data_IF_641031941178
#
_entry.id   IF_641031941178
#
_cell.length_a   1.000
_cell.length_b   1.000
_cell.length_c   1.000
_cell.angle_alpha   90.00
_cell.angle_beta   90.00
_cell.angle_gamma   90.00
#
_symmetry.space_group_name_H-M   'P 1'
#
loop_
_entity.id
_entity.type
_entity.pdbx_description
1 polymer ?
#
# COMPACT_ATOMS: atom_id res chain seq x y z
N UNK A 1 -9.11 -0.54 -7.14
CA UNK A 1 -9.51 -1.09 -5.44
C UNK A 1 -10.11 -2.54 -5.59
N UNK A 2 -9.26 -3.64 -4.32
CA UNK A 2 -9.94 -5.02 -4.49
C UNK A 2 -10.67 -5.29 -2.99
N UNK A 3 -11.86 -5.62 -2.85
CA UNK A 3 -12.00 -6.00 -1.56
C UNK A 3 -11.29 -7.54 -0.90
N UNK A 4 -11.09 -7.31 0.38
CA UNK A 4 -10.63 -7.99 1.30
C UNK A 4 -11.70 -8.61 2.64
N UNK A 5 -11.68 -10.00 2.77
CA UNK A 5 -12.61 -9.98 3.94
C UNK A 5 -11.91 -9.78 5.52
N UNK A 6 -12.47 -9.47 6.37
CA UNK A 6 -11.90 -9.00 7.73
C UNK A 6 -11.15 -11.02 7.62
N UNK A 7 -10.37 -10.97 8.43
CA UNK A 7 -9.94 -12.01 9.54
C UNK A 7 -8.89 -11.66 10.54
N UNK A 8 -8.67 -13.29 11.07
CA UNK A 8 -7.04 -12.89 12.27
C UNK A 8 -5.75 -13.69 10.93
N UNK A 9 -4.56 -13.10 11.47
CA UNK A 9 -3.64 -13.44 11.11
C UNK A 9 -2.38 -12.97 12.10
N UNK A 10 -0.95 -13.65 11.70
CA UNK A 10 -0.08 -13.62 12.80
C UNK A 10 0.76 -12.41 11.92
N UNK A 11 0.70 -11.23 12.64
CA UNK A 11 1.49 -10.06 12.14
C UNK A 11 2.69 -10.31 13.02
N UNK A 12 4.02 -9.80 11.65
CA UNK A 12 5.64 -9.84 11.90
C UNK A 12 6.44 -11.47 11.92
N UNK A 13 7.16 -11.83 12.41
CA UNK A 13 8.06 -13.09 12.14
C UNK A 13 9.40 -13.29 13.29
N UNK A 14 8.71 -14.11 14.15
CA UNK A 14 10.00 -14.76 15.29
C UNK A 14 11.22 -15.02 14.61
N UNK A 15 10.78 -15.68 13.18
CA UNK A 15 12.60 -16.09 12.40
C UNK A 15 13.30 -14.93 11.97
N UNK A 16 12.74 -13.95 11.87
CA UNK A 16 12.95 -12.52 11.49
C UNK A 16 14.69 -12.25 11.99
N UNK A 17 15.86 -11.76 11.13
CA UNK A 17 16.96 -11.13 11.81
C UNK A 17 16.54 -9.52 12.72
N UNK A 18 15.46 -9.22 11.88
CA UNK A 18 14.87 -7.78 12.20
C UNK A 18 14.48 -7.67 13.66
N UNK A 19 15.02 -7.00 14.56
CA UNK A 19 14.18 -6.98 16.07
C UNK A 19 12.57 -5.88 15.65
N UNK A 20 12.27 -5.22 14.92
CA UNK A 20 11.51 -4.50 15.11
C UNK A 20 10.11 -5.47 14.31
N UNK A 21 10.20 -6.43 13.09
CA UNK A 21 9.50 -7.57 13.29
C UNK A 21 8.95 -8.47 14.07
N UNK A 22 9.80 -8.59 15.56
CA UNK A 22 9.18 -9.18 16.54
C UNK A 22 8.59 -7.99 17.80
N UNK A 23 8.10 -9.16 18.56
CA UNK A 23 7.57 -10.91 18.24
C UNK A 23 6.32 -10.82 17.22
N UNK A 24 6.13 -11.81 16.65
CA UNK A 24 4.88 -12.47 16.11
C UNK A 24 3.80 -12.83 16.71
N UNK A 25 3.18 -12.18 16.63
CA UNK A 25 1.48 -12.06 17.47
C UNK A 25 0.15 -11.74 16.30
N UNK A 26 -0.94 -12.11 17.31
CA UNK A 26 -2.61 -12.31 16.33
C UNK A 26 -2.89 -11.12 15.82
N UNK A 27 -3.47 -10.42 15.25
CA UNK A 27 -3.95 -8.82 14.56
C UNK A 27 -5.01 -9.37 13.62
N UNK A 28 -6.59 -8.89 13.95
CA UNK A 28 -7.91 -9.19 13.61
C UNK A 28 -7.78 -7.42 12.43
N UNK A 29 -8.27 -7.64 11.72
CA UNK A 29 -8.04 -6.80 10.63
C UNK A 29 -9.82 -7.00 10.22
N UNK A 30 -10.21 -5.75 9.84
CA UNK A 30 -11.89 -6.00 9.57
C UNK A 30 -11.51 -5.65 7.94
N UNK A 31 -12.98 -6.06 7.12
CA UNK A 31 -12.77 -6.19 5.69
C UNK A 31 -12.68 -4.53 5.54
N UNK A 32 -11.82 -4.52 4.29
CA UNK A 32 -11.52 -3.31 3.64
C UNK A 32 -11.54 -3.59 2.05
N UNK A 33 -10.66 -2.95 1.15
CA UNK A 33 -10.61 -2.49 -0.18
C UNK A 33 -9.34 -1.80 0.42
N UNK A 34 -8.82 -2.15 -0.66
CA UNK A 34 -7.27 -1.44 -0.67
C UNK A 34 -6.72 -1.83 -2.32
N UNK A 35 -5.57 -0.92 -2.27
CA UNK A 35 -4.86 -0.44 -4.00
C UNK A 35 -4.90 -2.24 -4.32
N UNK A 36 -5.21 -2.66 -5.73
CA UNK A 36 -4.46 -3.61 -6.63
C UNK A 36 -3.22 -3.46 -6.40
N UNK A 37 -3.28 -2.56 -7.38
CA UNK A 37 -1.91 -1.74 -7.61
C UNK A 37 -1.49 -0.06 -6.68
N UNK A 38 0.14 0.05 -7.05
CA UNK A 38 0.20 1.46 -6.36
C UNK A 38 -0.40 2.43 -7.18
N UNK A 39 -0.32 3.50 -6.46
CA UNK A 39 -0.92 4.79 -7.36
C UNK A 39 0.07 5.12 -8.52
N UNK A 40 -0.67 5.13 -9.67
CA UNK A 40 0.09 5.50 -10.82
C UNK A 40 0.49 6.83 -11.41
N UNK A 41 1.30 7.22 -11.82
CA UNK A 41 2.14 8.72 -12.29
C UNK A 41 0.69 9.46 -13.28
N UNK A 42 -0.08 8.75 -13.64
CA UNK A 42 -1.10 8.69 -14.77
C UNK A 42 -2.51 9.34 -13.76
N UNK A 43 -2.61 8.48 -12.31
CA UNK A 43 -3.40 8.72 -11.57
C UNK A 43 -3.22 10.18 -10.52
N UNK A 44 -1.50 10.10 -10.32
CA UNK A 44 -1.53 11.27 -9.50
C UNK A 44 -1.45 12.88 -10.29
N UNK A 45 -0.83 12.37 -11.35
CA UNK A 45 -1.07 14.05 -12.44
C UNK A 45 -2.13 14.71 -12.32
N UNK A 46 -3.09 13.64 -12.67
CA UNK A 46 -4.67 13.95 -12.26
C UNK A 46 -4.86 14.73 -11.25
N UNK A 47 -4.46 14.41 -9.98
CA UNK A 47 -4.30 15.21 -8.94
C UNK A 47 -3.69 16.57 -8.91
N UNK A 48 -2.70 16.06 -9.19
CA UNK A 48 -1.75 17.68 -9.32
C UNK A 48 -2.13 18.97 -10.81
N UNK A 49 -2.70 18.27 -11.49
CA UNK A 49 -3.43 18.94 -12.38
C UNK A 49 -4.87 19.69 -12.05
N UNK A 50 -5.61 18.88 -10.93
CA UNK A 50 -6.80 19.53 -9.93
C UNK A 50 -6.71 20.28 -9.15
N UNK A 51 -5.35 20.39 -8.42
CA UNK A 51 -4.67 20.52 -7.47
C UNK A 51 -3.78 22.11 -7.97
N UNK A 52 -3.76 22.37 -8.42
CA UNK A 52 -2.41 23.53 -9.06
C UNK A 52 -0.88 22.91 -9.11
N UNK A 53 -0.93 21.24 -8.60
CA UNK A 53 0.80 20.80 -8.17
C UNK A 53 1.54 21.17 -8.76
N UNK A 54 2.46 20.92 -8.82
CA UNK A 54 3.53 20.92 -10.05
C UNK A 54 3.77 19.33 -9.84
N UNK A 55 3.88 18.37 -11.35
CA UNK A 55 3.33 17.28 -11.30
C UNK A 55 5.18 16.36 -10.73
N UNK A 56 4.84 15.48 -10.24
CA UNK A 56 6.32 14.60 -9.68
C UNK A 56 7.02 14.47 -10.57
N UNK A 57 8.45 14.50 -10.30
CA UNK A 57 9.79 13.80 -11.45
C UNK A 57 9.59 12.39 -11.39
N UNK A 58 9.72 12.24 -12.91
CA UNK A 58 10.05 10.18 -12.98
C UNK A 58 11.22 9.98 -13.25
N UNK A 59 12.45 10.82 -12.46
CA UNK A 59 13.84 10.44 -13.15
C UNK A 59 14.51 9.94 -13.92
N UNK A 60 13.64 9.93 -15.15
CA UNK A 60 13.70 9.46 -16.31
C UNK A 60 13.25 7.78 -16.61
N UNK A 61 12.51 7.13 -15.96
CA UNK A 61 12.33 6.37 -15.58
C UNK A 61 10.96 5.60 -16.94
N UNK A 62 9.60 6.69 -16.73
CA UNK A 62 9.15 7.09 -17.44
C UNK A 62 7.46 7.21 -16.38
N UNK A 63 6.87 7.45 -17.07
CA UNK A 63 5.46 7.76 -16.57
C UNK A 63 4.69 6.76 -16.62
N UNK A 64 3.16 7.25 -16.41
CA UNK A 64 1.72 6.51 -17.06
C UNK A 64 1.43 5.43 -16.19
N UNK A 65 0.94 4.11 -16.59
CA UNK A 65 0.68 3.03 -15.57
C UNK A 65 2.13 2.86 -14.66
N UNK A 66 2.92 3.20 -14.70
CA UNK A 66 4.04 3.36 -13.69
C UNK A 66 3.45 4.05 -12.11
N UNK A 67 4.04 3.03 -10.67
CA UNK A 67 3.89 3.57 -10.04
C UNK A 67 4.67 5.00 -9.72
N UNK A 68 3.98 6.13 -8.63
CA UNK A 68 4.50 7.46 -9.34
C UNK A 68 5.61 7.27 -7.56
N UNK A 69 6.48 8.06 -8.27
CA UNK A 69 7.71 7.91 -7.20
C UNK A 69 7.99 9.62 -6.64
N UNK A 70 8.59 9.51 -5.33
CA UNK A 70 9.27 10.98 -5.09
C UNK A 70 7.77 11.58 -4.47
N UNK A 71 7.21 10.52 -3.61
CA UNK A 71 6.16 11.22 -3.00
C UNK A 71 6.44 10.81 -1.34
N UNK A 72 5.85 11.85 -1.01
CA UNK A 72 5.60 12.41 0.61
C UNK A 72 5.10 11.37 1.33
N UNK A 73 5.37 11.20 2.58
CA UNK A 73 3.70 10.84 3.54
C UNK A 73 2.65 12.13 3.33
N UNK A 74 3.06 12.84 3.27
CA UNK A 74 1.99 14.04 3.52
C UNK A 74 1.60 14.47 2.07
N UNK A 75 2.27 14.11 0.94
CA UNK A 75 1.51 14.22 -0.47
C UNK A 75 0.97 12.76 -0.39
N UNK A 76 0.79 11.92 0.24
CA UNK A 76 0.08 10.54 -0.14
C UNK A 76 -1.15 10.93 0.82
N UNK A 77 -1.23 11.45 2.15
CA UNK A 77 -2.57 11.65 2.70
C UNK A 77 -3.25 13.28 1.80
N UNK A 78 -2.37 14.13 1.74
CA UNK A 78 -3.39 15.10 0.72
C UNK A 78 -4.07 14.57 -0.45
N UNK A 79 -3.08 13.57 -1.17
CA UNK A 79 -3.98 12.83 -2.43
C UNK A 79 -5.35 12.22 -2.30
N UNK A 80 -5.10 11.31 -0.81
CA UNK A 80 -5.90 10.54 -0.26
C UNK A 80 -7.32 11.30 0.36
N UNK A 81 -6.83 13.04 0.74
CA UNK A 81 -8.20 13.75 1.24
C UNK A 81 -8.99 14.52 -0.31
N UNK A 82 -7.88 14.72 -1.27
CA UNK A 82 -8.75 14.84 -2.77
C UNK A 82 -9.26 13.75 -3.13
N UNK A 83 -9.15 12.96 -3.40
CA UNK A 83 -9.83 11.66 -3.52
C UNK A 83 -11.16 11.80 -2.76
N UNK A 84 -11.60 11.78 -1.38
CA UNK A 84 -12.32 11.43 -0.69
C UNK A 84 -13.20 12.91 -1.16
N UNK A 85 -13.15 14.20 -1.17
CA UNK A 85 -13.58 14.81 -1.99
C UNK A 85 -14.27 15.02 -3.00
N UNK A 86 -13.52 14.08 -3.75
CA UNK A 86 -13.76 14.31 -5.68
C UNK A 86 -15.25 13.00 -5.80
N UNK A 87 -15.39 11.91 -4.72
CA UNK A 87 -15.91 10.73 -4.68
C UNK A 87 -16.55 10.50 -4.09
N UNK A 88 -16.56 11.54 -2.34
CA UNK A 88 -17.58 10.78 -1.37
C UNK A 88 -17.27 10.15 -1.05
N UNK A 89 -15.98 9.43 -1.12
CA UNK A 89 -15.58 7.45 -0.79
C UNK A 89 -14.58 7.75 0.94
N UNK A 90 -14.19 7.29 1.39
CA UNK A 90 -13.25 7.12 2.71
C UNK A 90 -11.89 6.46 2.26
N UNK A 91 -11.07 7.02 0.93
CA UNK A 91 -9.76 6.45 0.74
C UNK A 91 -8.52 7.26 2.37
N UNK A 92 -7.81 6.65 2.40
CA UNK A 92 -6.77 6.62 3.32
C UNK A 92 -5.64 5.74 2.99
N UNK A 93 -4.48 5.96 3.45
CA UNK A 93 -3.61 5.09 3.89
C UNK A 93 -3.56 3.71 4.16
N UNK A 94 -3.82 2.38 4.15
CA UNK A 94 -3.20 1.39 4.57
C UNK A 94 -2.48 1.60 6.03
N UNK A 95 -3.14 0.78 7.42
CA UNK A 95 -1.97 0.68 8.38
C UNK A 95 -1.44 -0.26 7.74
N UNK A 96 -0.05 -0.24 8.71
CA UNK A 96 1.04 -1.25 8.68
C UNK A 96 0.39 -2.91 8.83
N UNK A 97 -0.47 -3.31 9.76
CA UNK A 97 -1.10 -4.59 9.44
C UNK A 97 -2.61 -4.88 8.88
N UNK A 98 -3.03 -3.73 8.25
CA UNK A 98 -3.81 -4.30 6.85
C UNK A 98 -2.88 -4.26 5.48
N UNK A 99 -1.30 -3.39 5.35
CA UNK A 99 -0.87 -3.81 4.61
C UNK A 99 -0.21 -5.55 4.35
N UNK A 100 0.28 -5.51 5.55
CA UNK A 100 0.66 -7.01 5.77
C UNK A 100 -0.02 -7.96 5.74
N UNK A 101 -1.40 -7.82 6.20
CA UNK A 101 -2.29 -8.58 6.12
C UNK A 101 -2.78 -9.26 4.36
N UNK A 102 -2.73 -7.75 3.26
CA UNK A 102 -3.11 -8.12 2.09
C UNK A 102 -1.91 -8.45 1.79
N UNK A 103 -0.34 -8.56 2.06
CA UNK A 103 0.58 -9.15 0.88
C UNK A 103 0.92 -10.64 1.72
N UNK A 104 0.12 -11.04 2.90
CA UNK A 104 0.27 -12.30 3.17
C UNK A 104 -0.92 -13.20 2.85
N UNK A 105 -2.08 -12.77 2.43
CA UNK A 105 -2.73 -13.16 1.49
C UNK A 105 -3.60 -14.67 1.80
N UNK A 106 -3.70 -14.76 3.11
CA UNK A 106 -3.50 -16.07 3.66
C UNK A 106 -2.62 -16.70 3.82
N UNK A 107 -1.01 -16.44 3.61
CA UNK A 107 0.04 -17.17 3.47
C UNK A 107 0.88 -17.14 4.92
N UNK A 108 1.46 -18.13 5.75
CA UNK A 108 2.17 -18.20 6.80
C UNK A 108 3.77 -18.33 6.23
N UNK A 109 4.15 -18.22 5.26
CA UNK A 109 5.48 -18.35 4.55
C UNK A 109 5.88 -16.70 4.81
N UNK A 110 7.41 -16.95 4.30
CA UNK A 110 8.09 -15.33 4.56
C UNK A 110 7.80 -14.98 3.38
N UNK A 111 7.37 -14.96 2.28
CA UNK A 111 7.10 -14.42 0.99
C UNK A 111 5.40 -14.78 0.77
N UNK A 112 4.99 -13.96 0.32
CA UNK A 112 3.51 -14.23 -0.42
C UNK A 112 3.49 -15.73 -1.43
N UNK A 113 4.46 -15.81 -1.96
CA UNK A 113 4.64 -17.41 -2.90
C UNK A 113 4.93 -17.84 -2.19
N UNK A 114 5.67 -18.43 -0.77
CA UNK A 114 6.42 -19.26 -0.35
C UNK A 114 7.72 -18.81 0.62
N UNK A 115 8.78 -19.86 0.87
CA UNK A 115 9.82 -19.70 1.70
C UNK A 115 11.15 -19.31 1.01
N UNK A 116 11.28 -19.64 -0.33
CA UNK A 116 12.59 -19.25 -0.93
C UNK A 116 12.54 -18.42 -1.40
N UNK A 117 13.90 -17.40 -1.33
CA UNK A 117 13.85 -16.01 -1.37
C UNK A 117 14.68 -15.78 -3.03
N UNK A 118 15.06 -16.91 -3.64
CA UNK A 118 15.44 -17.39 -4.86
C UNK A 118 14.01 -16.69 -6.14
N UNK A 119 12.68 -16.63 -5.54
CA UNK A 119 12.05 -15.87 -6.70
C UNK A 119 11.62 -14.50 -6.37
N UNK A 120 12.88 -13.63 -5.90
CA UNK A 120 13.04 -12.15 -6.09
C UNK A 120 12.85 -11.74 -7.29
#
# INVERSE_FOLDING_TARGET
MVWLPGGEFIMGSDDSNQSDEKPAHPVRVDAISIGQYPVTFAEYDHFCSATQRKPLADQGWGRGDRPAINVSWQDAMDYCAWLNQQTGEHYRLATEAEWEYACRSGSTTRYCYGDDESGL
#
